data_IF_297329481846
#
_entry.id   IF_297329481846
#
_cell.length_a   1.000
_cell.length_b   1.000
_cell.length_c   1.000
_cell.angle_alpha   90.00
_cell.angle_beta   90.00
_cell.angle_gamma   90.00
#
_symmetry.space_group_name_H-M   'P 1'
#
loop_
_entity.id
_entity.type
_entity.pdbx_description
1 polymer ?
#
# COMPACT_ATOMS: atom_id res chain seq x y z
N UNK A 1 -0.58 30.43 17.44
CA UNK A 1 -0.02 29.46 18.53
C UNK A 1 1.02 29.27 17.26
N UNK A 2 2.07 29.47 18.35
CA UNK A 2 3.78 29.62 17.43
C UNK A 2 3.78 28.09 17.00
N UNK A 3 4.33 27.67 16.01
CA UNK A 3 4.56 26.25 15.43
C UNK A 3 5.88 26.82 14.39
N UNK A 4 6.68 28.06 14.82
CA UNK A 4 7.91 28.55 14.11
C UNK A 4 9.28 27.52 14.34
N UNK A 5 9.30 27.32 15.66
CA UNK A 5 10.44 26.50 16.45
C UNK A 5 11.15 25.29 16.86
N UNK A 6 9.94 24.20 16.05
CA UNK A 6 10.20 23.04 16.35
C UNK A 6 10.84 22.24 15.18
N UNK A 7 10.88 22.68 14.50
CA UNK A 7 11.41 21.95 13.08
C UNK A 7 13.20 21.97 12.82
N UNK A 8 13.77 21.84 13.95
CA UNK A 8 15.33 20.81 13.95
C UNK A 8 15.43 19.54 14.16
N UNK A 9 14.90 19.02 12.90
CA UNK A 9 14.54 17.40 12.72
C UNK A 9 15.74 17.18 11.81
N UNK A 10 16.57 15.60 12.83
CA UNK A 10 17.76 14.96 12.22
C UNK A 10 17.53 14.96 10.86
N UNK A 11 16.57 14.81 10.14
CA UNK A 11 16.11 14.53 8.77
C UNK A 11 16.39 15.74 7.99
N UNK A 12 16.34 17.21 8.70
CA UNK A 12 16.62 18.22 8.18
C UNK A 12 17.87 18.34 8.10
N UNK A 13 18.89 18.08 9.33
CA UNK A 13 20.46 18.33 9.40
C UNK A 13 20.72 17.85 8.11
N UNK A 14 21.12 16.44 8.02
CA UNK A 14 20.92 14.95 6.92
C UNK A 14 20.61 16.21 5.39
N UNK A 15 19.80 16.79 5.09
CA UNK A 15 19.57 17.36 3.78
C UNK A 15 20.49 18.71 4.07
N UNK A 16 20.66 19.31 4.94
CA UNK A 16 21.60 20.95 5.11
C UNK A 16 22.81 20.51 4.85
N UNK A 17 23.46 19.42 4.60
CA UNK A 17 24.91 19.12 4.65
C UNK A 17 25.64 19.26 3.25
N UNK A 18 24.45 19.88 2.20
CA UNK A 18 25.31 20.30 0.95
C UNK A 18 24.91 21.46 0.36
N UNK A 19 25.58 22.44 0.17
CA UNK A 19 26.04 23.81 0.44
C UNK A 19 25.16 23.71 -1.15
N UNK A 20 23.80 24.62 -1.76
CA UNK A 20 23.37 25.28 -2.95
C UNK A 20 22.00 25.81 -2.59
N UNK A 21 21.91 27.45 -2.78
CA UNK A 21 20.81 27.80 -2.51
C UNK A 21 19.36 27.66 -3.70
N UNK A 22 19.55 26.91 -4.33
CA UNK A 22 18.36 26.02 -4.83
C UNK A 22 17.72 24.87 -4.21
N UNK A 23 18.69 24.87 -2.68
CA UNK A 23 18.15 24.07 -1.55
C UNK A 23 17.16 23.91 -1.27
N UNK A 24 17.14 25.07 -0.78
CA UNK A 24 16.14 26.03 0.08
C UNK A 24 15.11 25.96 -0.33
N UNK A 25 14.90 26.52 -1.84
CA UNK A 25 13.35 26.52 -2.48
C UNK A 25 12.54 24.81 -2.18
N UNK A 26 13.65 23.83 -2.75
CA UNK A 26 12.67 22.53 -2.26
C UNK A 26 13.24 22.20 -0.92
N UNK A 27 13.58 22.64 -0.20
CA UNK A 27 13.44 22.27 1.23
C UNK A 27 12.00 23.03 1.83
N UNK A 28 12.15 24.07 1.49
CA UNK A 28 10.34 24.49 1.78
C UNK A 28 9.66 23.98 0.91
N UNK A 29 9.22 23.57 -0.22
CA UNK A 29 8.40 22.77 -0.51
C UNK A 29 8.34 21.70 0.03
N UNK A 30 9.15 21.02 0.26
CA UNK A 30 9.25 19.47 1.00
C UNK A 30 8.87 19.56 2.22
N UNK A 31 8.63 20.87 3.05
CA UNK A 31 8.42 21.11 4.02
C UNK A 31 6.91 21.38 4.26
N UNK A 32 6.62 21.94 3.45
CA UNK A 32 5.37 22.37 2.64
C UNK A 32 3.83 20.92 2.68
N UNK A 33 4.75 20.13 1.99
CA UNK A 33 4.28 18.81 1.39
C UNK A 33 4.00 18.24 2.66
N UNK A 34 5.10 17.83 3.50
CA UNK A 34 5.05 17.12 4.91
C UNK A 34 4.01 17.48 6.22
N UNK A 35 3.58 19.13 6.04
CA UNK A 35 2.56 19.84 7.18
C UNK A 35 1.41 18.73 6.92
N UNK A 36 1.14 18.00 5.83
CA UNK A 36 -0.40 17.91 5.87
C UNK A 36 -0.24 15.76 6.80
N UNK A 37 0.82 15.55 6.36
CA UNK A 37 1.00 14.34 7.37
C UNK A 37 1.38 13.98 8.37
N UNK A 38 2.30 15.11 8.43
CA UNK A 38 2.50 15.53 9.92
C UNK A 38 1.89 16.11 11.20
N UNK A 39 0.62 16.81 10.76
CA UNK A 39 -0.33 17.52 11.06
C UNK A 39 -0.85 15.84 11.33
N UNK A 40 -1.24 15.22 10.65
CA UNK A 40 -2.50 13.62 11.22
C UNK A 40 -1.64 12.59 12.09
N UNK A 41 -0.32 12.70 11.75
CA UNK A 41 0.47 11.97 12.74
C UNK A 41 0.59 12.24 14.24
N UNK A 42 0.34 13.70 14.23
CA UNK A 42 0.43 14.18 15.75
C UNK A 42 -0.87 13.79 16.86
N UNK A 43 -2.06 13.24 15.88
CA UNK A 43 -2.80 12.71 16.76
C UNK A 43 -3.13 10.83 17.17
N UNK A 44 -1.65 10.28 16.49
CA UNK A 44 -1.57 9.48 17.05
C UNK A 44 -1.02 9.10 18.52
N UNK A 45 -1.44 7.95 18.95
CA UNK A 45 -1.68 8.48 20.73
C UNK A 45 0.12 8.01 21.05
N UNK A 46 0.75 8.64 22.10
CA UNK A 46 1.98 8.57 22.08
C UNK A 46 2.83 8.92 21.00
N UNK A 47 2.68 9.93 20.27
CA UNK A 47 3.15 10.98 19.17
C UNK A 47 3.59 11.95 20.09
N UNK A 48 4.98 12.53 19.88
CA UNK A 48 5.45 13.58 21.17
C UNK A 48 6.32 14.82 20.34
N UNK A 49 6.83 14.25 19.09
CA UNK A 49 7.89 14.87 18.82
C UNK A 49 6.88 15.71 17.17
N UNK A 50 5.95 15.47 17.22
CA UNK A 50 5.17 16.15 16.15
C UNK A 50 5.24 15.22 14.65
N UNK A 51 5.32 13.95 14.55
CA UNK A 51 5.10 12.65 13.60
C UNK A 51 6.68 12.80 12.80
N UNK A 52 8.05 13.33 13.58
CA UNK A 52 8.92 12.76 12.82
C UNK A 52 9.84 11.57 12.62
N UNK A 53 9.56 10.66 13.81
CA UNK A 53 9.45 9.15 14.03
C UNK A 53 9.16 8.43 13.08
N UNK A 54 7.57 8.59 13.14
CA UNK A 54 6.54 8.09 11.98
C UNK A 54 6.99 7.93 11.01
N UNK A 55 7.27 9.42 10.33
CA UNK A 55 7.85 9.53 8.73
C UNK A 55 8.99 9.14 8.45
N UNK A 56 10.16 9.01 9.39
CA UNK A 56 11.05 7.83 9.70
C UNK A 56 11.18 6.65 9.54
N UNK A 57 10.09 6.28 10.20
CA UNK A 57 9.92 4.74 10.28
C UNK A 57 8.97 4.59 8.83
N UNK A 58 8.24 5.40 8.15
CA UNK A 58 7.51 4.98 7.22
C UNK A 58 8.77 4.90 5.68
N UNK A 59 9.96 5.99 5.87
CA UNK A 59 10.99 5.66 5.12
C UNK A 59 11.62 4.18 4.85
N UNK A 60 12.16 3.46 6.23
CA UNK A 60 12.49 2.61 6.48
C UNK A 60 11.69 1.35 6.04
N UNK A 61 10.02 1.57 6.08
CA UNK A 61 9.43 0.29 5.90
C UNK A 61 9.42 -0.31 4.25
N UNK A 62 9.30 -0.82 3.66
CA UNK A 62 9.27 -1.94 2.57
C UNK A 62 8.08 -2.09 2.45
N UNK A 63 7.41 -1.54 1.18
CA UNK A 63 6.26 -2.30 0.59
C UNK A 63 6.28 -2.77 -0.74
N UNK A 64 6.01 -3.82 -0.96
CA UNK A 64 5.99 -4.61 -2.48
C UNK A 64 4.34 -4.40 -2.91
N UNK A 65 4.50 -4.39 -3.94
CA UNK A 65 2.83 -4.75 -4.65
C UNK A 65 3.13 -5.45 -5.45
N UNK A 66 2.17 -6.61 -5.68
CA UNK A 66 1.99 -7.76 -6.52
C UNK A 66 0.45 -7.39 -6.65
N UNK A 67 0.44 -6.92 -8.63
CA UNK A 67 -0.81 -7.07 -9.08
C UNK A 67 -0.08 -5.34 -10.03
N UNK A 68 -1.31 -5.45 -10.78
CA UNK A 68 -1.45 -4.39 -11.80
C UNK A 68 -2.55 -3.69 -12.72
N UNK A 69 -3.59 -3.29 -11.69
CA UNK A 69 -4.46 -2.69 -12.10
C UNK A 69 -4.58 -1.11 -11.54
N UNK A 70 -5.85 -0.68 -11.70
CA UNK A 70 -6.44 0.68 -11.26
C UNK A 70 -5.57 0.85 -10.00
N UNK A 71 -6.29 -0.36 -9.19
CA UNK A 71 -5.97 0.10 -7.49
C UNK A 71 -4.52 -0.27 -6.86
N UNK A 72 -3.65 -0.76 -7.84
CA UNK A 72 -2.43 -1.02 -7.06
C UNK A 72 -1.55 0.69 -7.67
N UNK A 73 -1.89 0.90 -9.22
CA UNK A 73 -1.73 2.04 -8.90
C UNK A 73 -1.37 3.63 -8.15
N UNK A 74 -3.11 3.37 -7.52
CA UNK A 74 -3.54 4.58 -6.97
C UNK A 74 -2.81 4.15 -5.77
N UNK A 75 -2.86 2.78 -4.91
CA UNK A 75 -1.92 2.68 -3.67
C UNK A 75 -0.44 2.92 -4.00
N UNK A 76 0.54 2.85 -4.94
CA UNK A 76 2.07 3.40 -4.87
C UNK A 76 1.95 4.49 -4.82
N UNK A 77 1.03 5.27 -5.67
CA UNK A 77 1.19 6.69 -5.62
C UNK A 77 0.80 7.38 -4.21
N UNK A 78 -0.37 6.69 -3.61
CA UNK A 78 -0.80 7.34 -2.30
C UNK A 78 0.77 7.31 -1.44
N UNK A 79 0.78 6.06 -1.41
CA UNK A 79 2.15 5.40 -0.80
C UNK A 79 3.36 6.36 -0.58
N UNK A 80 3.38 6.27 -1.69
CA UNK A 80 5.20 7.48 -2.23
C UNK A 80 4.93 9.24 -1.37
N UNK A 81 3.32 9.27 -2.09
CA UNK A 81 2.97 10.84 -1.49
C UNK A 81 3.12 10.70 0.01
N UNK A 82 2.54 9.86 0.53
CA UNK A 82 2.68 9.66 2.34
C UNK A 82 4.32 9.40 2.81
N UNK A 83 5.15 9.32 2.00
CA UNK A 83 6.47 9.53 2.56
C UNK A 83 6.97 7.72 2.60
N UNK A 84 6.10 6.84 2.32
CA UNK A 84 6.43 4.95 2.11
C UNK A 84 7.44 4.88 0.69
N UNK A 85 8.19 5.27 0.97
CA UNK A 85 9.66 5.43 -0.37
C UNK A 85 10.07 4.39 -0.53
N UNK A 86 9.95 3.41 0.42
CA UNK A 86 10.73 2.38 -0.59
C UNK A 86 9.46 1.29 -0.81
N UNK A 87 8.57 1.53 -1.83
CA UNK A 87 7.07 0.92 -2.20
C UNK A 87 7.78 0.49 -3.41
N UNK A 88 7.46 -0.69 -4.19
CA UNK A 88 7.85 -1.14 -5.12
C UNK A 88 6.94 -1.98 -5.95
N UNK A 89 6.75 -2.36 -7.29
CA UNK A 89 6.35 -3.61 -7.64
C UNK A 89 6.81 -4.64 -7.66
N UNK A 90 5.78 -5.47 -7.08
CA UNK A 90 7.00 -7.11 -7.04
C UNK A 90 7.32 -7.14 -8.72
N UNK A 91 8.66 -8.21 -8.98
CA UNK A 91 8.80 -8.73 -10.81
C UNK A 91 7.91 -9.43 -10.64
N UNK A 92 7.50 -10.34 -9.90
CA UNK A 92 6.72 -11.67 -10.39
C UNK A 92 4.93 -11.72 -10.56
N UNK A 93 4.79 -10.06 -10.34
CA UNK A 93 3.52 -9.97 -11.37
C UNK A 93 3.35 -9.79 -12.81
N UNK A 94 2.26 -10.26 -13.50
CA UNK A 94 2.26 -10.63 -14.39
C UNK A 94 2.33 -9.68 -15.35
N UNK A 95 2.07 -8.45 -15.14
CA UNK A 95 2.69 -7.24 -16.00
C UNK A 95 3.65 -6.30 -15.86
N UNK A 96 4.96 -6.80 -15.27
CA UNK A 96 5.91 -6.15 -15.42
C UNK A 96 6.75 -5.53 -16.66
N UNK A 97 6.08 -6.25 -17.64
CA UNK A 97 7.09 -6.05 -18.90
C UNK A 97 5.19 -5.69 -20.15
N UNK A 98 3.92 -5.67 -19.37
CA UNK A 98 2.73 -5.08 -19.93
C UNK A 98 3.01 -3.66 -20.69
N UNK A 99 2.43 -2.96 -22.01
CA UNK A 99 2.14 -1.68 -22.00
C UNK A 99 1.02 -1.17 -21.43
N UNK A 100 1.05 0.30 -21.09
CA UNK A 100 0.06 0.95 -20.16
C UNK A 100 -1.35 0.58 -21.69
N UNK A 101 -2.50 0.32 -21.20
CA UNK A 101 -3.76 0.49 -21.94
C UNK A 101 -4.76 1.39 -21.48
N UNK A 102 -6.17 1.13 -21.85
CA UNK A 102 -7.21 1.50 -21.73
C UNK A 102 -7.63 1.53 -20.18
N UNK A 103 -7.87 0.11 -19.67
CA UNK A 103 -7.97 0.44 -18.22
C UNK A 103 -7.41 0.67 -17.11
N UNK A 104 -6.18 1.05 -17.34
CA UNK A 104 -5.10 1.67 -16.93
C UNK A 104 -5.25 3.15 -16.68
N UNK A 105 -5.66 3.67 -17.34
CA UNK A 105 -6.16 5.06 -17.31
C UNK A 105 -7.27 5.55 -16.67
N UNK A 106 -7.92 6.68 -16.64
CA UNK A 106 -8.66 7.28 -15.91
C UNK A 106 -8.91 7.46 -14.30
N UNK A 107 -7.17 7.48 -13.63
CA UNK A 107 -7.11 7.64 -12.22
C UNK A 107 -6.30 8.72 -12.27
N UNK A 108 -6.09 9.81 -12.91
CA UNK A 108 -5.24 11.12 -13.31
C UNK A 108 -3.81 10.77 -12.69
N UNK A 109 -3.44 9.56 -12.69
CA UNK A 109 -2.24 9.16 -12.45
C UNK A 109 -1.02 9.11 -13.43
N UNK A 110 -1.70 7.79 -14.56
CA UNK A 110 -1.55 7.72 -15.43
C UNK A 110 -2.68 8.38 -16.75
N UNK A 111 -1.76 9.28 -18.09
CA UNK A 111 -2.47 9.79 -18.90
C UNK A 111 -2.35 9.37 -20.43
N UNK A 112 -3.12 9.67 -20.99
CA UNK A 112 -3.40 9.39 -22.51
C UNK A 112 -1.96 9.56 -22.93
N UNK A 113 -1.28 9.96 -23.09
CA UNK A 113 0.27 10.24 -23.32
C UNK A 113 1.28 9.14 -22.72
N UNK A 114 1.04 8.28 -21.78
CA UNK A 114 1.61 7.13 -21.37
C UNK A 114 1.18 5.71 -21.81
N UNK A 115 -0.01 5.92 -23.02
CA UNK A 115 -0.24 4.47 -23.58
C UNK A 115 0.39 3.89 -24.68
N UNK A 116 0.53 3.15 -23.68
CA UNK A 116 1.98 2.16 -24.68
C UNK A 116 3.06 1.94 -23.90
N UNK A 117 3.26 2.66 -23.18
CA UNK A 117 4.66 2.70 -22.56
C UNK A 117 4.43 1.30 -20.90
N UNK A 118 5.44 1.11 -20.90
CA UNK A 118 5.82 -0.08 -20.07
C UNK A 118 5.54 0.39 -18.75
N UNK A 119 4.08 -0.24 -18.35
CA UNK A 119 3.53 0.36 -16.63
C UNK A 119 4.42 0.53 -15.92
N UNK A 120 5.02 -0.59 -15.12
CA UNK A 120 6.61 -0.51 -14.43
C UNK A 120 6.63 0.55 -14.32
N UNK A 121 7.50 0.70 -15.59
CA UNK A 121 8.98 1.55 -15.58
C UNK A 121 8.43 3.29 -15.60
N UNK A 122 6.88 3.65 -16.36
CA UNK A 122 6.74 4.56 -16.57
C UNK A 122 5.82 5.16 -14.73
N UNK A 123 5.47 4.13 -14.07
CA UNK A 123 5.21 4.81 -12.80
C UNK A 123 6.70 4.99 -12.11
N UNK A 124 7.39 4.11 -12.01
CA UNK A 124 9.07 3.80 -11.74
C UNK A 124 9.49 5.64 -11.57
N UNK A 125 9.25 6.32 -13.05
CA UNK A 125 9.97 7.47 -13.51
C UNK A 125 8.97 8.33 -13.00
N UNK A 126 7.17 8.21 -13.11
CA UNK A 126 6.34 8.79 -12.26
C UNK A 126 6.82 9.31 -10.72
N UNK A 127 7.15 8.10 -10.35
CA UNK A 127 6.96 8.35 -9.04
C UNK A 127 8.29 9.46 -8.07
N UNK A 128 9.00 9.48 -9.07
CA UNK A 128 10.06 10.69 -8.45
C UNK A 128 9.48 12.30 -8.53
N UNK A 129 8.03 12.09 -8.50
CA UNK A 129 7.57 13.80 -8.84
C UNK A 129 6.46 13.62 -7.67
N UNK A 130 6.00 12.21 -7.04
CA UNK A 130 4.85 11.87 -6.29
C UNK A 130 5.54 11.74 -4.94
N UNK A 131 7.00 11.50 -5.07
CA UNK A 131 7.70 11.23 -3.53
C UNK A 131 7.57 12.08 -2.79
N UNK A 132 7.23 12.23 -1.69
CA UNK A 132 7.80 13.59 -0.85
C UNK A 132 9.73 13.10 -0.42
N UNK A 133 10.21 12.79 -0.55
CA UNK A 133 11.70 12.47 -0.71
C UNK A 133 12.15 11.82 -1.90
N UNK A 134 12.87 12.77 -2.53
CA UNK A 134 13.87 12.57 -4.20
C UNK A 134 14.79 10.83 -3.75
N UNK A 135 14.07 10.34 -4.15
CA UNK A 135 14.74 8.70 -4.44
C UNK A 135 16.38 9.14 -5.19
N UNK A 136 17.33 9.22 -4.45
CA UNK A 136 19.12 9.56 -5.21
C UNK A 136 18.88 8.99 -6.27
N UNK A 137 18.79 9.58 -7.70
CA UNK A 137 19.34 9.11 -8.91
C UNK A 137 20.33 7.82 -9.28
N UNK A 138 20.12 6.22 -10.11
CA UNK A 138 20.65 5.74 -10.50
C UNK A 138 22.16 5.62 -10.84
N UNK A 139 22.48 7.30 -11.09
CA UNK A 139 23.74 7.61 -11.26
C UNK A 139 24.74 8.16 -10.79
N UNK A 140 24.77 8.08 -9.37
CA UNK A 140 25.73 8.13 -8.13
C UNK A 140 26.65 7.00 -8.23
N UNK A 141 27.54 6.74 -8.99
CA UNK A 141 28.65 5.96 -8.55
C UNK A 141 29.45 5.73 -7.31
N UNK A 142 28.54 5.34 -6.50
CA UNK A 142 28.61 5.28 -5.46
C UNK A 142 27.96 3.81 -4.90
N UNK A 143 28.24 2.42 -4.25
CA UNK A 143 27.69 2.00 -3.79
C UNK A 143 26.29 1.94 -2.60
N UNK A 144 25.45 2.97 -2.87
CA UNK A 144 24.72 3.03 -1.64
C UNK A 144 24.20 1.68 -2.04
N UNK A 145 24.65 0.81 -0.53
CA UNK A 145 24.10 -0.54 -0.17
C UNK A 145 22.66 -0.10 0.15
N UNK A 146 21.76 -0.31 -1.02
CA UNK A 146 20.36 -0.60 -1.12
C UNK A 146 19.92 -0.86 1.02
N UNK A 147 19.55 0.24 1.44
CA UNK A 147 19.05 -0.32 2.98
C UNK A 147 17.99 -1.54 2.58
N UNK A 148 18.37 -2.85 2.94
CA UNK A 148 17.03 -4.04 3.05
C UNK A 148 16.36 -3.36 4.46
N UNK A 149 15.13 -3.44 4.15
CA UNK A 149 13.80 -2.89 4.53
C UNK A 149 14.01 -3.66 6.28
N UNK A 150 14.06 -3.24 7.53
CA UNK A 150 14.06 -3.93 8.42
C UNK A 150 12.28 -4.83 8.52
N UNK A 151 11.25 -4.21 8.29
CA UNK A 151 10.16 -4.98 8.01
C UNK A 151 9.83 -4.45 6.93
N UNK A 152 9.02 -5.87 6.17
CA UNK A 152 8.50 -5.83 5.07
C UNK A 152 6.87 -6.29 4.80
N UNK A 153 6.05 -5.21 4.19
CA UNK A 153 4.66 -5.80 3.52
C UNK A 153 4.17 -5.61 2.37
N UNK A 154 3.71 -6.82 2.00
CA UNK A 154 3.23 -7.09 0.53
C UNK A 154 1.42 -6.86 0.80
N UNK A 155 1.68 -6.18 -0.57
CA UNK A 155 -0.24 -5.63 -0.51
C UNK A 155 -0.11 -6.91 -1.92
N UNK A 156 -1.14 -7.26 -2.03
CA UNK A 156 -1.58 -8.44 -3.12
C UNK A 156 -2.72 -7.79 -3.85
N UNK A 157 -2.67 -7.08 -4.94
CA UNK A 157 -4.07 -6.66 -5.58
C UNK A 157 -4.60 -7.29 -6.85
N UNK A 158 -6.00 -7.66 -6.58
CA UNK A 158 -6.40 -8.29 -7.41
C UNK A 158 -6.44 -9.70 -7.42
N UNK A 159 -6.94 -10.47 -8.67
CA UNK A 159 -6.68 -11.80 -8.64
C UNK A 159 -5.00 -12.11 -8.43
N UNK A 160 -4.48 -13.31 -7.96
CA UNK A 160 -3.14 -13.95 -7.28
C UNK A 160 -3.57 -15.13 -7.40
N UNK A 161 -1.77 -16.17 -7.92
CA UNK A 161 -1.85 -17.40 -7.49
C UNK A 161 -2.02 -17.96 -5.85
N UNK A 162 -2.58 -19.18 -5.91
CA UNK A 162 -2.71 -19.62 -4.12
C UNK A 162 -1.41 -19.83 -3.89
N UNK A 163 0.07 -20.89 -4.95
CA UNK A 163 0.96 -20.91 -4.80
C UNK A 163 1.95 -19.39 -3.84
N UNK A 164 1.39 -18.18 -4.32
CA UNK A 164 1.91 -16.62 -3.69
C UNK A 164 1.47 -16.47 -2.13
N UNK A 165 0.00 -16.98 -2.17
CA UNK A 165 -0.14 -17.06 -0.37
C UNK A 165 0.56 -18.14 0.12
N UNK A 166 0.68 -19.47 -0.10
CA UNK A 166 1.32 -20.11 0.49
C UNK A 166 2.96 -19.92 0.76
N UNK A 167 3.23 -19.40 -0.54
CA UNK A 167 5.24 -18.88 -0.09
C UNK A 167 4.83 -17.37 0.87
N UNK A 168 4.15 -16.70 0.85
CA UNK A 168 4.58 -15.62 2.16
C UNK A 168 3.83 -16.25 3.43
N UNK A 169 3.21 -17.14 3.53
CA UNK A 169 2.90 -18.06 4.90
C UNK A 169 4.03 -18.41 5.52
N UNK A 170 4.87 -19.16 4.38
CA UNK A 170 6.06 -20.00 4.95
C UNK A 170 6.86 -18.63 4.94
N UNK A 171 7.36 -17.61 4.19
CA UNK A 171 8.09 -16.67 4.01
C UNK A 171 8.23 -15.72 5.42
N UNK A 172 6.79 -15.72 6.34
CA UNK A 172 6.65 -15.13 7.25
C UNK A 172 6.50 -13.95 7.02
N UNK A 173 5.94 -13.17 5.86
CA UNK A 173 6.09 -11.76 5.06
C UNK A 173 4.60 -11.48 5.35
N UNK A 174 4.22 -10.57 6.34
CA UNK A 174 2.90 -9.94 6.66
C UNK A 174 2.50 -9.05 5.20
N UNK A 175 1.10 -9.56 5.05
CA UNK A 175 0.29 -9.25 3.90
C UNK A 175 -1.06 -8.84 3.63
N UNK A 176 -1.24 -7.69 3.03
CA UNK A 176 -2.59 -7.47 2.99
C UNK A 176 -2.93 -7.30 1.28
N UNK A 177 -4.50 -8.34 1.42
CA UNK A 177 -4.80 -8.70 0.56
C UNK A 177 -6.20 -7.20 -0.08
N UNK A 178 -6.58 -7.10 -1.47
CA UNK A 178 -6.83 -5.86 -1.98
C UNK A 178 -7.70 -5.88 -2.79
N UNK A 179 -9.04 -5.43 -3.31
CA UNK A 179 -9.33 -5.20 -4.42
C UNK A 179 -10.32 -6.33 -5.17
N UNK A 180 -10.07 -7.46 -4.94
CA UNK A 180 -10.72 -8.80 -4.80
C UNK A 180 -12.50 -8.70 -5.43
N UNK A 181 -12.67 -8.70 -6.38
CA UNK A 181 -13.85 -8.98 -7.04
C UNK A 181 -14.82 -10.34 -6.59
N UNK A 182 -15.43 -9.99 -5.75
CA UNK A 182 -16.59 -11.20 -4.89
C UNK A 182 -18.18 -10.97 -4.93
N UNK A 183 -18.95 -11.44 -5.70
CA UNK A 183 -19.98 -11.24 -5.84
C UNK A 183 -20.74 -9.60 -6.25
N UNK A 184 -19.76 -9.17 -6.98
CA UNK A 184 -19.86 -7.93 -7.33
C UNK A 184 -19.68 -6.52 -6.83
N UNK A 185 -19.01 -7.54 -5.05
CA UNK A 185 -18.55 -6.28 -3.94
C UNK A 185 -16.85 -6.29 -4.23
N UNK A 186 -16.26 -5.56 -4.18
CA UNK A 186 -14.66 -5.27 -3.83
C UNK A 186 -14.31 -5.56 -2.33
N UNK A 187 -13.40 -6.12 -2.21
CA UNK A 187 -12.60 -6.38 -0.83
C UNK A 187 -11.57 -6.00 -0.64
N UNK A 188 -11.57 -5.14 0.39
CA UNK A 188 -10.01 -4.96 1.23
C UNK A 188 -10.19 -5.69 2.39
N UNK A 189 -8.45 -6.40 2.85
CA UNK A 189 -8.25 -6.86 4.02
C UNK A 189 -8.75 -8.54 3.59
N UNK A 190 -8.47 -9.52 4.43
CA UNK A 190 -7.36 -9.06 5.47
C UNK A 190 -6.31 -9.01 5.38
N UNK A 191 -5.52 -8.11 6.40
CA UNK A 191 -4.11 -8.22 6.86
C UNK A 191 -3.33 -9.07 7.44
N UNK A 192 -2.77 -9.65 6.77
CA UNK A 192 -2.23 -11.22 7.67
C UNK A 192 -1.00 -11.13 8.21
N UNK A 193 -0.69 -11.18 9.43
CA UNK A 193 0.57 -11.62 10.13
C UNK A 193 0.72 -12.79 10.67
N UNK A 194 1.54 -13.87 9.58
CA UNK A 194 2.11 -14.97 9.53
C UNK A 194 1.85 -15.77 10.96
N UNK A 195 1.65 -16.94 11.53
CA UNK A 195 1.38 -17.25 12.97
C UNK A 195 0.61 -16.40 13.82
N UNK A 196 -0.04 -15.46 13.93
CA UNK A 196 -0.67 -14.56 14.58
C UNK A 196 -1.79 -14.34 14.29
N UNK A 197 -2.25 -13.67 12.81
CA UNK A 197 -3.34 -13.60 12.99
C UNK A 197 -4.51 -14.39 11.83
N UNK A 198 -5.45 -14.28 11.35
CA UNK A 198 -6.43 -15.65 10.68
C UNK A 198 -5.50 -15.39 9.51
N UNK A 199 -5.53 -16.16 8.46
CA UNK A 199 -4.90 -16.22 7.45
C UNK A 199 -5.79 -15.77 6.15
N UNK A 200 -5.88 -15.76 4.86
CA UNK A 200 -7.18 -15.72 3.63
C UNK A 200 -7.87 -16.98 3.83
N UNK A 201 -7.35 -18.29 3.87
CA UNK A 201 -8.07 -19.61 4.20
C UNK A 201 -9.20 -19.45 4.91
N UNK A 202 -8.81 -18.87 6.22
CA UNK A 202 -9.60 -18.91 7.72
C UNK A 202 -10.66 -17.80 7.27
N UNK A 203 -10.29 -17.11 6.22
CA UNK A 203 -11.34 -15.24 5.84
C UNK A 203 -12.43 -16.88 5.40
N UNK A 204 -11.76 -17.28 4.20
CA UNK A 204 -12.26 -18.18 3.04
C UNK A 204 -13.82 -19.12 3.86
N UNK A 205 -13.13 -20.01 4.24
CA UNK A 205 -13.90 -21.15 5.53
C UNK A 205 -14.70 -20.41 6.28
N UNK A 206 -14.67 -18.94 6.99
CA UNK A 206 -15.35 -18.62 7.72
C UNK A 206 -16.68 -17.70 7.08
N UNK A 207 -15.98 -17.22 5.88
CA UNK A 207 -17.30 -17.45 5.01
C UNK A 207 -18.02 -17.98 4.32
N UNK A 208 -17.86 -19.42 3.82
CA UNK A 208 -18.09 -20.13 3.73
C UNK A 208 -18.91 -20.78 4.60
N UNK A 209 -18.81 -20.88 5.56
CA UNK A 209 -19.73 -21.45 6.97
C UNK A 209 -20.97 -20.34 7.47
N UNK A 210 -20.37 -19.37 7.08
CA UNK A 210 -21.16 -18.35 7.68
C UNK A 210 -22.45 -17.87 6.89
N UNK A 211 -22.27 -17.70 5.50
CA UNK A 211 -23.15 -17.55 4.22
C UNK A 211 -23.56 -18.57 3.22
N UNK A 212 -23.53 -19.94 4.06
CA UNK A 212 -23.57 -21.07 2.69
C UNK A 212 -22.71 -21.22 1.39
N UNK A 213 -22.10 -20.40 1.12
CA UNK A 213 -21.13 -20.03 -0.13
C UNK A 213 -19.96 -21.24 -0.40
N UNK A 214 -20.28 -22.09 -1.08
CA UNK A 214 -19.18 -23.52 -0.57
C UNK A 214 -18.76 -22.61 -2.70
N UNK A 215 -17.59 -22.08 -2.33
CA UNK A 215 -16.62 -20.84 -3.51
C UNK A 215 -17.71 -20.52 -3.90
N UNK A 216 -16.88 -18.92 -3.34
CA UNK A 216 -17.04 -17.93 -4.19
C UNK A 216 -16.29 -17.95 -5.68
N UNK A 217 -17.11 -18.68 -6.48
CA UNK A 217 -16.26 -18.51 -7.94
C UNK A 217 -16.19 -17.54 -8.50
N UNK A 218 -15.77 -16.77 -8.79
CA UNK A 218 -15.35 -15.61 -9.89
C UNK A 218 -15.95 -15.74 -11.10
N UNK A 219 -17.11 -14.82 -11.13
CA UNK A 219 -18.05 -15.42 -12.53
C UNK A 219 -17.35 -15.15 -13.74
N UNK A 220 -17.10 -16.04 -14.38
CA UNK A 220 -16.48 -16.16 -15.67
C UNK A 220 -16.73 -14.70 -16.70
N UNK A 221 -15.74 -14.13 -17.23
CA UNK A 221 -16.08 -13.11 -18.17
C UNK A 221 -15.94 -11.96 -17.21
N UNK A 222 -15.26 -11.74 -16.18
CA UNK A 222 -15.61 -9.83 -15.05
C UNK A 222 -14.26 -9.49 -16.11
N UNK A 223 -14.26 -8.23 -15.83
CA UNK A 223 -12.89 -7.36 -16.08
C UNK A 223 -12.52 -7.31 -14.38
N UNK A 224 -10.99 -7.77 -13.92
CA UNK A 224 -10.10 -7.25 -13.17
C UNK A 224 -9.90 -6.38 -12.24
N UNK A 225 -11.26 -5.08 -13.12
CA UNK A 225 -10.27 -4.07 -12.81
C UNK A 225 -11.90 -3.27 -12.11
N UNK A 226 -11.98 -2.74 -11.19
CA UNK A 226 -12.76 -1.82 -10.15
C UNK A 226 -13.33 -0.78 -11.04
N UNK A 227 -14.66 -0.40 -10.91
CA UNK A 227 -15.30 0.95 -11.45
C UNK A 227 -14.26 1.99 -10.44
N UNK A 228 -14.45 3.26 -11.60
CA UNK A 228 -12.98 4.19 -10.72
C UNK A 228 -13.31 4.87 -9.67
N UNK A 229 -14.96 5.00 -9.28
CA UNK A 229 -14.68 5.19 -7.90
C UNK A 229 -14.93 4.29 -6.46
N UNK A 230 -14.97 2.91 -6.52
CA UNK A 230 -14.91 2.36 -5.80
C UNK A 230 -13.60 1.90 -5.68
N UNK A 231 -12.31 2.15 -7.10
CA UNK A 231 -11.22 2.12 -7.33
C UNK A 231 -10.49 2.57 -6.12
N UNK A 232 -10.72 4.29 -6.09
CA UNK A 232 -10.23 5.18 -4.92
C UNK A 232 -11.23 5.12 -3.75
N UNK A 233 -11.60 4.12 -3.45
CA UNK A 233 -12.38 4.21 -2.38
C UNK A 233 -11.13 2.80 -1.62
N UNK A 234 -11.38 1.71 -2.42
CA UNK A 234 -10.48 1.11 -2.04
C UNK A 234 -9.09 0.73 -1.49
N UNK A 235 -8.25 1.49 -2.57
CA UNK A 235 -7.33 2.62 -2.29
C UNK A 235 -6.65 3.42 -1.32
N UNK A 236 -8.14 4.48 -1.42
CA UNK A 236 -7.65 4.91 -0.48
C UNK A 236 -8.03 4.13 1.01
N UNK A 237 -8.86 3.66 1.37
CA UNK A 237 -8.58 2.77 2.79
C UNK A 237 -7.28 1.52 3.18
N UNK A 238 -6.92 0.96 1.70
CA UNK A 238 -5.89 -0.08 1.69
C UNK A 238 -4.84 0.55 2.00
N UNK A 239 -4.33 1.75 1.70
CA UNK A 239 -3.34 2.73 1.99
C UNK A 239 -2.97 3.27 3.63
N UNK A 240 -4.76 3.70 4.12
CA UNK A 240 -4.37 4.20 5.09
C UNK A 240 -4.56 2.97 6.22
N UNK A 241 -4.87 1.41 6.30
CA UNK A 241 -4.57 0.38 7.08
C UNK A 241 -3.25 0.23 7.05
N UNK A 242 -2.61 0.12 5.84
CA UNK A 242 -0.77 -0.24 5.57
C UNK A 242 0.01 1.27 6.43
N UNK A 243 -0.66 2.32 6.46
CA UNK A 243 -0.08 3.49 7.22
C UNK A 243 -0.18 3.38 8.77
N UNK A 244 -1.18 2.53 9.35
CA UNK A 244 -1.57 2.45 10.46
C UNK A 244 -0.32 1.18 11.01
N UNK A 245 -1.06 0.22 9.82
CA UNK A 245 0.36 -1.10 10.23
C UNK A 245 1.54 -0.27 10.18
N UNK A 246 1.97 0.27 9.95
CA UNK A 246 3.43 0.92 9.82
C UNK A 246 3.63 2.03 10.80
N UNK A 247 2.73 2.63 11.29
CA UNK A 247 3.07 4.13 12.25
C UNK A 247 2.84 3.17 13.66
N UNK A 248 2.10 2.81 13.74
CA UNK A 248 1.67 1.98 15.11
C UNK A 248 1.94 0.29 15.38
N UNK A 249 2.19 -0.38 14.53
CA UNK A 249 2.46 -1.76 13.77
C UNK A 249 1.16 -3.02 14.43
N UNK A 250 -0.13 -2.07 14.31
CA UNK A 250 -1.56 -2.56 14.16
C UNK A 250 -2.29 -2.00 13.34
N UNK A 251 -3.61 -2.78 12.47
CA UNK A 251 -4.34 -2.13 11.71
C UNK A 251 -5.65 -2.71 12.01
N UNK A 252 -6.90 -2.41 11.46
CA UNK A 252 -7.87 -3.09 11.94
C UNK A 252 -8.24 -3.86 11.14
N UNK A 253 -7.24 -4.13 10.02
CA UNK A 253 -7.80 -5.02 9.01
C UNK A 253 -7.20 -6.31 9.24
N UNK A 254 -6.51 -6.58 10.48
CA UNK A 254 -5.83 -7.84 11.32
C UNK A 254 -7.01 -8.55 11.37
N UNK A 255 -6.87 -9.61 10.26
CA UNK A 255 -8.16 -10.58 10.61
C UNK A 255 -9.23 -10.04 10.11
N UNK A 256 -9.18 -8.83 9.67
CA UNK A 256 -10.93 -8.05 9.12
C UNK A 256 -10.75 -8.13 7.62
N UNK A 257 -12.07 -8.38 6.97
CA UNK A 257 -12.41 -7.41 5.94
C UNK A 257 -12.97 -6.36 5.65
N UNK A 258 -12.99 -5.30 5.06
CA UNK A 258 -14.05 -4.37 4.91
C UNK A 258 -15.10 -4.83 2.69
N UNK A 259 -16.30 -4.99 2.95
CA UNK A 259 -16.71 -4.97 1.80
C UNK A 259 -16.81 -3.71 0.78
N UNK A 260 -16.71 -3.26 -0.23
CA UNK A 260 -17.68 -2.42 -0.61
C UNK A 260 -18.32 -3.09 -1.75
N UNK A 261 -19.91 -2.18 -2.18
CA UNK A 261 -20.55 -2.80 -2.78
C UNK A 261 -21.00 -1.60 -3.41
N UNK A 262 -20.79 -1.70 -4.93
CA UNK A 262 -21.26 -0.40 -5.84
C UNK A 262 -22.29 0.16 -6.00
N UNK A 263 -23.66 -0.81 -5.29
CA UNK A 263 -24.86 -0.33 -5.52
C UNK A 263 -24.97 0.47 -3.91
N UNK A 264 -24.37 0.54 -3.22
CA UNK A 264 -24.84 0.76 -1.75
C UNK A 264 -23.41 1.48 -0.86
N UNK A 265 -22.56 2.11 -1.42
CA UNK A 265 -21.26 2.38 -0.98
C UNK A 265 -21.06 2.98 0.37
N UNK A 266 -22.45 3.30 1.38
CA UNK A 266 -22.62 3.65 2.53
C UNK A 266 -22.47 2.24 3.47
N UNK A 267 -23.09 1.25 2.65
CA UNK A 267 -23.29 -0.05 3.16
C UNK A 267 -22.12 -0.62 3.57
N UNK A 268 -20.69 -0.84 3.58
CA UNK A 268 -20.08 -1.61 3.90
C UNK A 268 -19.86 -1.62 5.25
N UNK A 269 -19.91 -3.05 5.22
CA UNK A 269 -19.20 -3.68 6.98
C UNK A 269 -18.24 -4.61 6.69
N UNK A 270 -17.63 -3.98 8.14
CA UNK A 270 -16.54 -4.95 8.27
C UNK A 270 -16.44 -6.25 8.75
N UNK A 271 -16.19 -6.95 8.29
CA UNK A 271 -16.29 -8.59 8.94
C UNK A 271 -14.99 -8.92 9.64
N UNK A 272 -15.40 -9.38 11.04
CA UNK A 272 -14.04 -10.02 11.70
C UNK A 272 -13.92 -11.56 11.54
N UNK A 273 -12.96 -12.15 11.38
CA UNK A 273 -12.65 -13.15 11.14
C UNK A 273 -11.87 -14.07 12.41
N UNK A 274 -11.67 -14.99 13.23
CA UNK A 274 -10.82 -16.18 13.69
C UNK A 274 -10.38 -16.70 12.83
N UNK A 275 -9.10 -17.40 13.47
CA UNK A 275 -8.80 -18.62 12.90
C UNK A 275 -9.80 -19.85 13.07
N UNK A 276 -9.92 -20.53 11.86
CA UNK A 276 -10.73 -21.69 11.61
C UNK A 276 -9.87 -22.76 12.07
N UNK A 277 -10.79 -23.18 12.97
CA UNK A 277 -10.04 -24.53 13.38
C UNK A 277 -9.99 -25.82 12.09
N UNK A 278 -10.14 -25.99 11.20
CA UNK A 278 -10.21 -26.35 9.86
C UNK A 278 -9.18 -25.79 9.00
N UNK A 279 -8.51 -24.89 9.40
CA UNK A 279 -7.66 -24.29 8.63
C UNK A 279 -6.00 -24.89 8.68
N UNK A 280 -5.39 -25.46 8.15
CA UNK A 280 -3.78 -26.08 7.98
C UNK A 280 -2.92 -24.68 8.70
N UNK A 281 -3.43 -23.57 8.69
CA UNK A 281 -1.91 -22.82 9.46
C UNK A 281 -1.94 -22.51 11.18
N UNK A 282 -3.37 -23.24 11.87
CA UNK A 282 -2.66 -23.56 12.95
C UNK A 282 -1.26 -24.39 13.34
N UNK A 283 -0.95 -24.88 12.42
CA UNK A 283 0.32 -25.58 12.37
C UNK A 283 1.42 -25.34 12.31
N UNK A 284 1.13 -23.77 11.76
CA UNK A 284 2.38 -23.04 11.52
C UNK A 284 2.71 -22.20 12.62
#
# INVERSE_FOLDING_TARGET
VRLHNRFHSPIAERAAHTEDQSNDASYRQLQQRMVSELSQTTWVDGVVDGGVELLSSRQNFGVEIYGSNRVATLIYNALLASGVTNTRFSLTSRRGNTPIGDPDLGTGVLRTTDYGLNYVSRLEELSREWSLFPTPSKNVKGSIKAVIPERNLRIVVGRYPSELVDQLMRDGIDHLFVGEIVGGAALCGPLVIPAKSPCKSCVELGTSERFGIDQLQPLLGHCDELPVSVGFQVAGVATHAVLQFIDTGTSEFIGSQLTFDYQSPVRGGVTRYARHPKCSCQWM
#
